data_IF_927928638869
#
_entry.id   IF_927928638869
#
_cell.length_a   1.000
_cell.length_b   1.000
_cell.length_c   1.000
_cell.angle_alpha   90.00
_cell.angle_beta   90.00
_cell.angle_gamma   90.00
#
_symmetry.space_group_name_H-M   'P 1'
#
loop_
_entity.id
_entity.type
_entity.pdbx_description
1 polymer ?
#
# COMPACT_ATOMS: atom_id res chain seq x y z
N UNK A 1 -34.27 26.50 -22.88
CA UNK A 1 -33.44 26.83 -21.57
C UNK A 1 -33.38 25.02 -21.35
N UNK A 2 -32.38 24.69 -21.79
CA UNK A 2 -31.59 23.17 -21.10
C UNK A 2 -31.07 22.82 -19.68
N UNK A 3 -31.88 22.07 -19.36
CA UNK A 3 -31.46 22.08 -17.74
C UNK A 3 -30.38 20.70 -17.95
N UNK A 4 -29.33 21.01 -17.89
CA UNK A 4 -27.95 19.66 -17.72
C UNK A 4 -28.41 19.52 -16.34
N UNK A 5 -28.51 18.14 -16.49
CA UNK A 5 -28.57 17.60 -15.02
C UNK A 5 -27.50 16.86 -14.84
N UNK A 6 -25.87 17.26 -14.41
CA UNK A 6 -24.64 16.66 -13.90
C UNK A 6 -25.29 15.72 -12.78
N UNK A 7 -25.10 14.60 -13.51
CA UNK A 7 -25.08 13.03 -12.37
C UNK A 7 -23.91 13.23 -11.76
N UNK A 8 -24.41 13.72 -10.23
CA UNK A 8 -23.44 13.54 -9.28
C UNK A 8 -23.29 11.67 -9.34
N UNK A 9 -21.90 11.19 -10.12
CA UNK A 9 -21.71 9.66 -9.32
C UNK A 9 -21.61 9.79 -8.09
N UNK A 10 -22.52 9.22 -7.51
CA UNK A 10 -21.87 8.41 -5.61
C UNK A 10 -20.55 7.81 -5.71
N UNK A 11 -19.64 8.08 -5.46
CA UNK A 11 -18.65 7.67 -4.97
C UNK A 11 -18.73 6.72 -4.24
N UNK A 12 -18.66 5.68 -4.38
CA UNK A 12 -18.87 4.39 -3.20
C UNK A 12 -17.31 4.53 -2.14
N UNK A 13 -17.89 4.73 -0.79
CA UNK A 13 -16.39 4.62 0.03
C UNK A 13 -16.14 3.09 -0.22
N UNK A 14 -14.59 3.36 -0.35
CA UNK A 14 -13.72 1.82 -0.26
C UNK A 14 -13.95 1.28 1.00
N UNK A 15 -13.71 -0.08 1.31
CA UNK A 15 -13.81 -0.77 2.31
C UNK A 15 -12.15 -0.66 2.88
N UNK A 16 -12.66 -0.96 4.80
CA UNK A 16 -11.01 -0.89 5.08
C UNK A 16 -10.29 -2.59 4.98
N UNK A 17 -9.20 -2.16 4.53
CA UNK A 17 -7.93 -3.17 4.15
C UNK A 17 -7.08 -3.23 3.14
N UNK A 18 -6.83 -4.02 2.60
CA UNK A 18 -5.75 -4.20 1.18
C UNK A 18 -6.70 -4.31 -0.15
N UNK A 19 -7.00 -2.58 -0.89
CA UNK A 19 -7.10 -2.36 -1.78
C UNK A 19 -6.24 -2.48 -2.66
N UNK A 20 -6.79 -2.65 -4.03
CA UNK A 20 -5.93 -2.39 -5.41
C UNK A 20 -6.87 -1.70 -6.26
N UNK A 21 -6.32 -1.09 -7.25
CA UNK A 21 -6.93 -0.41 -8.41
C UNK A 21 -5.51 0.58 -8.75
N UNK A 22 -5.92 1.26 -10.07
CA UNK A 22 -5.52 2.19 -10.95
C UNK A 22 -5.93 3.71 -10.41
N UNK A 23 -4.75 4.33 -10.11
CA UNK A 23 -4.84 6.08 -9.90
C UNK A 23 -6.05 6.82 -11.07
N UNK A 24 -6.62 7.17 -10.54
CA UNK A 24 -7.65 8.75 -11.06
C UNK A 24 -7.14 9.97 -11.50
N UNK A 25 -7.43 10.23 -9.89
CA UNK A 25 -7.12 11.56 -10.02
C UNK A 25 -7.17 11.90 -7.86
N UNK A 26 -6.80 13.22 -7.93
CA UNK A 26 -6.42 13.39 -6.62
C UNK A 26 -6.96 14.89 -6.56
N UNK A 27 -7.14 15.79 -5.41
CA UNK A 27 -7.79 17.07 -5.03
C UNK A 27 -7.36 16.92 -3.25
N UNK A 28 -7.42 18.38 -2.85
CA UNK A 28 -6.80 18.90 -2.07
C UNK A 28 -5.25 19.17 -2.32
N UNK A 29 -4.57 19.16 -1.06
CA UNK A 29 -3.05 19.73 -0.76
C UNK A 29 -2.05 18.85 -1.12
N UNK A 30 -0.76 18.76 -1.59
CA UNK A 30 -0.01 17.98 -1.59
C UNK A 30 0.08 16.45 -0.21
N UNK A 31 -0.10 17.09 1.10
CA UNK A 31 -0.33 16.84 2.42
C UNK A 31 -1.54 16.44 2.81
N UNK A 32 -2.33 16.23 2.52
CA UNK A 32 -4.07 16.43 2.76
C UNK A 32 -5.19 16.19 1.55
N UNK A 33 -6.05 15.46 1.56
CA UNK A 33 -7.10 15.64 0.86
C UNK A 33 -7.81 14.13 0.04
N UNK A 34 -7.94 14.18 -0.77
CA UNK A 34 -8.72 13.05 -1.42
C UNK A 34 -8.05 12.20 -2.54
N UNK A 35 -7.77 10.98 -2.84
CA UNK A 35 -7.44 10.62 -4.01
C UNK A 35 -8.69 9.66 -4.71
N UNK A 36 -8.70 9.34 -6.14
CA UNK A 36 -9.48 8.30 -6.62
C UNK A 36 -9.10 7.24 -7.23
N UNK A 37 -9.62 6.07 -7.05
CA UNK A 37 -8.95 4.80 -7.98
C UNK A 37 -9.75 3.93 -8.51
N UNK A 38 -9.79 3.25 -9.34
CA UNK A 38 -10.85 2.58 -10.36
C UNK A 38 -9.99 0.93 -9.66
N UNK A 39 -11.12 0.19 -8.88
CA UNK A 39 -10.50 -1.08 -8.45
C UNK A 39 -11.08 -1.90 -9.59
N UNK A 40 -10.80 -3.10 -9.40
CA UNK A 40 -10.85 -4.38 -11.10
C UNK A 40 -12.33 -4.61 -10.67
N UNK A 41 -13.33 -4.59 -11.96
CA UNK A 41 -15.18 -4.48 -12.11
C UNK A 41 -15.22 -3.61 -12.39
N UNK A 42 -14.64 -2.15 -12.45
CA UNK A 42 -14.45 -0.81 -12.67
C UNK A 42 -15.16 -0.28 -12.23
N UNK A 43 -15.35 -0.75 -11.23
CA UNK A 43 -15.49 0.22 -9.54
C UNK A 43 -14.59 1.04 -9.43
N UNK A 44 -15.36 2.46 -8.98
CA UNK A 44 -14.64 3.93 -8.36
C UNK A 44 -14.80 3.83 -6.85
N UNK A 45 -13.40 3.87 -6.64
CA UNK A 45 -12.79 4.25 -5.14
C UNK A 45 -12.78 5.98 -4.62
N UNK A 46 -13.21 6.32 -3.51
CA UNK A 46 -12.27 7.41 -3.10
C UNK A 46 -11.68 6.98 -1.78
N UNK A 47 -10.63 7.73 -0.91
CA UNK A 47 -9.86 7.57 -0.25
C UNK A 47 -9.51 8.96 0.25
N UNK A 48 -9.48 9.12 1.56
CA UNK A 48 -8.98 10.59 2.17
C UNK A 48 -7.56 9.71 2.43
N UNK A 49 -6.39 11.20 2.35
CA UNK A 49 -4.98 11.22 2.91
C UNK A 49 -4.64 12.00 3.61
N UNK A 50 -3.80 12.46 4.54
CA UNK A 50 -3.20 13.27 5.43
C UNK A 50 -1.71 12.86 5.59
N UNK A 51 -0.92 14.00 6.30
CA UNK A 51 0.25 13.82 6.68
C UNK A 51 0.49 12.58 7.30
N UNK A 52 -0.39 11.59 8.21
CA UNK A 52 0.32 10.05 8.38
C UNK A 52 -0.09 9.02 7.47
N UNK A 53 -0.51 9.79 6.20
CA UNK A 53 -0.55 8.51 4.86
C UNK A 53 1.09 8.10 4.24
N UNK A 54 1.57 6.95 4.66
CA UNK A 54 2.83 7.00 3.76
C UNK A 54 2.17 6.57 2.32
N UNK A 55 3.12 7.01 1.59
CA UNK A 55 2.96 7.09 0.03
C UNK A 55 4.53 6.89 -0.48
N UNK A 56 4.54 5.75 -1.10
CA UNK A 56 5.64 5.30 -1.99
C UNK A 56 5.39 5.07 -3.48
N UNK A 57 6.65 4.81 -4.07
CA UNK A 57 6.94 4.72 -5.39
C UNK A 57 8.30 4.04 -5.20
N UNK A 58 8.68 2.83 -5.72
CA UNK A 58 9.90 2.27 -5.94
C UNK A 58 11.33 2.59 -4.72
N UNK A 59 10.13 2.33 -3.34
CA UNK A 59 11.10 2.27 -2.05
C UNK A 59 11.74 4.09 -1.90
N UNK A 60 10.93 4.90 -2.65
CA UNK A 60 10.85 6.07 -2.52
C UNK A 60 9.90 6.61 -1.39
N UNK A 61 9.97 7.36 -0.43
CA UNK A 61 8.87 8.47 0.16
C UNK A 61 8.32 9.19 -0.76
N UNK A 62 7.39 9.46 -1.78
CA UNK A 62 6.96 10.14 -2.28
C UNK A 62 5.10 11.05 -1.75
N UNK A 63 5.40 12.03 -2.21
CA UNK A 63 3.44 12.54 -1.99
C UNK A 63 2.36 12.26 -3.12
N UNK A 64 1.41 12.61 -2.84
CA UNK A 64 0.21 12.07 -3.94
C UNK A 64 0.58 12.83 -4.90
N UNK A 65 1.30 13.92 -4.89
CA UNK A 65 1.22 14.10 -6.25
C UNK A 65 2.53 13.76 -7.39
N UNK A 66 3.09 12.86 -6.73
CA UNK A 66 4.08 11.84 -7.92
C UNK A 66 3.20 10.79 -8.43
N UNK A 67 1.95 10.41 -7.65
CA UNK A 67 1.31 9.53 -8.82
C UNK A 67 0.52 10.42 -9.96
N UNK A 68 0.90 9.28 -10.97
CA UNK A 68 0.16 9.76 -12.10
C UNK A 68 -0.88 9.07 -12.53
N UNK A 69 -1.94 9.54 -13.02
CA UNK A 69 -3.08 8.55 -14.08
C UNK A 69 -3.06 7.48 -14.21
N UNK A 70 -3.44 6.58 -14.07
CA UNK A 70 -3.18 5.21 -14.85
C UNK A 70 -2.25 4.48 -13.85
N UNK A 71 -1.32 4.98 -13.03
CA UNK A 71 -0.44 4.15 -12.07
C UNK A 71 -1.21 3.25 -11.65
N UNK A 72 -0.86 2.17 -11.02
CA UNK A 72 -1.32 0.68 -10.38
C UNK A 72 -0.75 1.24 -8.68
N UNK A 73 -2.00 1.10 -8.10
CA UNK A 73 -1.90 1.58 -6.48
C UNK A 73 -2.14 -0.29 -5.89
N UNK A 74 -1.53 0.03 -4.39
CA UNK A 74 -2.01 -1.09 -3.57
C UNK A 74 -1.62 0.29 -2.04
N UNK A 75 -3.10 -0.16 -1.54
CA UNK A 75 -3.59 0.23 -0.56
C UNK A 75 -4.13 -0.21 0.32
N UNK A 76 -3.43 0.36 1.91
CA UNK A 76 -3.82 -0.18 3.01
C UNK A 76 -4.80 0.87 3.32
N UNK A 77 -6.03 0.49 3.45
CA UNK A 77 -7.00 1.61 4.14
C UNK A 77 -7.69 0.75 5.26
N UNK A 78 -8.11 1.99 5.98
CA UNK A 78 -9.20 2.14 7.12
C UNK A 78 -10.02 2.87 7.33
N UNK A 79 -10.65 3.16 8.31
CA UNK A 79 -11.98 4.46 8.70
C UNK A 79 -10.86 5.25 9.36
N UNK A 80 -11.95 6.32 8.97
CA UNK A 80 -10.95 7.48 9.89
C UNK A 80 -12.23 7.43 11.15
N UNK A 81 -11.86 7.68 12.42
CA UNK A 81 -12.21 7.60 13.96
C UNK A 81 -13.67 8.57 13.35
N UNK A 82 -15.25 8.14 13.54
CA UNK A 82 -16.20 8.96 13.61
C UNK A 82 -16.43 8.90 12.04
N UNK A 83 -16.07 8.42 10.90
CA UNK A 83 -16.79 8.28 9.70
C UNK A 83 -16.25 7.03 8.52
N UNK A 84 -17.40 6.38 8.28
CA UNK A 84 -17.27 5.21 7.20
C UNK A 84 -16.18 5.49 6.12
N UNK A 85 -15.83 6.81 5.77
CA UNK A 85 -15.01 7.25 4.47
C UNK A 85 -13.71 6.43 4.56
N UNK A 86 -13.12 5.56 3.56
CA UNK A 86 -12.01 5.35 3.32
C UNK A 86 -11.09 6.36 3.89
N UNK A 87 -10.20 5.68 4.63
CA UNK A 87 -9.33 6.69 5.04
C UNK A 87 -7.50 5.59 4.59
N UNK A 88 -6.55 6.20 3.57
CA UNK A 88 -5.28 5.92 2.77
C UNK A 88 -4.15 5.97 4.09
N UNK A 89 -3.96 4.62 4.97
CA UNK A 89 -2.97 4.85 5.56
C UNK A 89 -2.02 4.60 5.10
N UNK A 90 -1.45 3.52 4.21
CA UNK A 90 -0.23 3.59 3.01
C UNK A 90 -0.71 2.92 1.51
N UNK A 91 -0.17 3.91 0.73
CA UNK A 91 0.19 3.62 -0.95
C UNK A 91 1.38 3.05 -1.44
N UNK A 92 1.11 2.02 -2.00
CA UNK A 92 2.26 1.28 -3.36
C UNK A 92 1.73 2.29 -4.52
N UNK A 93 2.54 2.45 -4.70
CA UNK A 93 2.39 3.31 -6.92
C UNK A 93 3.39 2.16 -7.09
N UNK A 94 2.70 1.19 -7.75
CA UNK A 94 3.82 0.02 -8.03
C UNK A 94 4.40 0.43 -9.73
N UNK A 95 3.28 0.69 -10.70
CA UNK A 95 3.67 1.06 -12.16
C UNK A 95 3.20 2.46 -12.72
N UNK A 96 3.06 3.10 -13.55
CA UNK A 96 2.66 3.68 -14.64
C UNK A 96 2.11 2.28 -15.64
N UNK A 97 1.37 3.13 -15.51
CA UNK A 97 0.71 2.45 -16.90
C UNK A 97 0.88 3.23 -17.98
N UNK A 98 2.06 2.25 -18.46
CA UNK A 98 1.95 2.78 -20.50
C UNK A 98 0.70 2.80 -21.06
N UNK A 99 0.49 3.92 -21.85
CA UNK A 99 -1.52 3.87 -22.41
C UNK A 99 -1.42 2.95 -23.53
N UNK A 100 -2.10 2.58 -24.03
CA UNK A 100 -2.81 1.39 -24.61
C UNK A 100 -1.90 1.33 -25.54
N UNK A 101 -1.69 -0.34 -25.70
CA UNK A 101 -0.58 -1.05 -26.62
C UNK A 101 -0.89 -0.65 -27.98
N UNK A 102 -0.49 0.51 -28.72
CA UNK A 102 -0.73 0.44 -29.99
C UNK A 102 -0.61 -1.06 -31.16
N UNK A 103 -1.65 -1.47 -31.62
CA UNK A 103 -1.60 -3.08 -32.31
C UNK A 103 -0.21 -2.73 -33.26
N UNK A 104 0.42 -2.94 -33.75
CA UNK A 104 1.29 -3.57 -34.42
C UNK A 104 2.68 -3.10 -34.56
N UNK A 105 3.26 -2.13 -33.50
CA UNK A 105 4.23 -2.08 -32.58
C UNK A 105 4.87 -2.88 -31.83
N UNK A 106 5.85 -4.15 -32.05
CA UNK A 106 6.08 -4.77 -31.06
C UNK A 106 7.23 -3.50 -30.25
N UNK A 107 7.38 -3.67 -29.19
CA UNK A 107 8.54 -2.82 -28.45
C UNK A 107 10.25 -3.44 -29.19
N UNK A 108 10.72 -3.19 -29.45
CA UNK A 108 11.93 -4.21 -29.52
C UNK A 108 12.87 -3.03 -28.89
N UNK A 109 12.49 -2.31 -27.83
CA UNK A 109 13.01 -1.78 -26.78
C UNK A 109 13.33 -3.14 -25.78
N UNK A 110 14.60 -3.88 -25.94
CA UNK A 110 15.53 -4.23 -25.25
C UNK A 110 15.13 -3.78 -23.74
N UNK A 111 14.40 -3.94 -22.74
CA UNK A 111 14.46 -2.87 -21.29
C UNK A 111 15.95 -2.78 -20.99
N UNK A 112 16.10 -1.24 -21.19
CA UNK A 112 17.13 -0.97 -20.40
C UNK A 112 18.03 -1.63 -19.27
N UNK A 113 18.69 -1.99 -19.24
CA UNK A 113 19.01 -3.46 -18.36
C UNK A 113 19.16 -2.75 -17.23
N UNK A 114 18.21 -2.85 -16.28
CA UNK A 114 17.96 -2.62 -14.94
C UNK A 114 19.03 -3.43 -14.64
N UNK A 115 20.00 -2.69 -13.77
CA UNK A 115 20.92 -3.60 -12.60
C UNK A 115 19.65 -4.78 -11.93
N UNK A 116 20.47 -5.56 -12.87
CA UNK A 116 20.34 -6.66 -12.35
C UNK A 116 20.43 -6.86 -10.53
N UNK A 117 19.51 -6.38 -9.65
CA UNK A 117 20.14 -6.66 -8.18
C UNK A 117 19.98 -8.53 -8.05
N UNK A 118 21.07 -8.60 -7.97
CA UNK A 118 21.27 -9.84 -8.04
C UNK A 118 20.27 -10.95 -6.64
N UNK A 119 19.49 -11.56 -7.86
CA UNK A 119 18.40 -12.28 -7.07
C UNK A 119 17.75 -11.61 -5.69
N UNK A 120 16.98 -11.16 -5.50
CA UNK A 120 16.18 -10.71 -4.11
C UNK A 120 14.46 -10.99 -4.60
N UNK A 121 13.85 -11.73 -3.96
CA UNK A 121 12.55 -11.86 -3.96
C UNK A 121 11.91 -10.34 -3.85
N UNK A 122 11.25 -10.19 -4.79
CA UNK A 122 10.43 -8.55 -4.37
C UNK A 122 9.19 -9.07 -3.41
N UNK A 123 9.20 -7.69 -2.35
CA UNK A 123 7.75 -8.36 -1.50
C UNK A 123 6.91 -8.20 -2.26
N UNK A 124 6.08 -9.65 -3.19
CA UNK A 124 5.10 -9.35 -3.37
C UNK A 124 3.98 -10.07 -2.63
N UNK A 125 4.17 -10.10 -1.09
CA UNK A 125 2.79 -10.72 -0.62
C UNK A 125 2.61 -9.48 0.33
N UNK A 126 1.82 -9.39 1.13
CA UNK A 126 1.60 -8.60 2.42
C UNK A 126 0.59 -9.25 3.58
N UNK A 127 1.24 -9.75 4.23
CA UNK A 127 0.79 -10.17 5.67
C UNK A 127 0.37 -9.32 6.53
N UNK A 128 -0.64 -9.59 7.41
CA UNK A 128 -0.88 -8.66 8.27
C UNK A 128 -1.65 -9.85 10.05
N UNK A 129 -1.11 -9.11 11.27
CA UNK A 129 -1.24 -9.91 12.29
C UNK A 129 -0.67 -9.15 13.78
N UNK A 130 -1.15 -9.33 15.10
CA UNK A 130 -0.89 -8.91 15.77
C UNK A 130 0.58 -9.78 16.10
N UNK A 131 1.76 -8.40 16.18
CA UNK A 131 3.24 -8.98 16.98
C UNK A 131 2.83 -9.66 18.38
N UNK A 132 3.66 -11.08 18.17
CA UNK A 132 3.48 -11.79 19.24
C UNK A 132 5.00 -11.78 20.06
N UNK A 133 6.46 -11.29 18.93
CA UNK A 133 7.69 -11.50 19.28
C UNK A 133 8.41 -10.82 18.46
N UNK A 134 9.25 -10.08 18.47
CA UNK A 134 10.50 -10.26 18.09
C UNK A 134 11.74 -10.92 18.71
N UNK A 135 12.39 -11.67 18.24
CA UNK A 135 13.57 -12.12 18.42
C UNK A 135 14.65 -12.60 17.61
N UNK A 136 15.68 -11.79 17.82
CA UNK A 136 16.60 -11.60 16.61
C UNK A 136 16.29 -10.88 15.70
N UNK A 137 16.24 -11.64 14.43
CA UNK A 137 15.72 -11.32 13.17
C UNK A 137 14.89 -11.65 12.83
N UNK A 138 13.82 -11.84 13.81
CA UNK A 138 12.75 -13.21 13.29
C UNK A 138 11.43 -12.13 13.66
N UNK A 139 10.46 -11.91 13.57
CA UNK A 139 8.97 -11.12 13.70
C UNK A 139 7.93 -12.45 13.42
N UNK A 140 7.77 -12.87 14.82
CA UNK A 140 6.61 -14.04 15.18
C UNK A 140 4.95 -12.73 14.74
N UNK A 141 4.36 -13.22 14.14
CA UNK A 141 3.01 -12.25 14.42
C UNK A 141 1.54 -13.64 14.20
N UNK A 142 0.65 -13.24 14.85
CA UNK A 142 -0.45 -13.79 15.18
C UNK A 142 -1.69 -13.35 14.02
N UNK A 143 -1.67 -14.22 12.90
CA UNK A 143 -3.05 -13.80 12.21
C UNK A 143 -4.47 -13.89 12.59
N UNK A 144 -5.45 -12.88 11.57
CA UNK A 144 -6.88 -12.90 12.63
C UNK A 144 -7.19 -14.57 12.47
N UNK A 145 -7.00 -15.57 11.27
CA UNK A 145 -7.20 -16.62 11.47
C UNK A 145 -6.53 -17.74 12.70
N UNK A 146 -5.51 -16.96 13.74
CA UNK A 146 -5.37 -17.71 14.77
C UNK A 146 -3.70 -17.93 14.57
N UNK A 147 -3.52 -18.61 13.00
CA UNK A 147 -2.23 -19.02 12.95
C UNK A 147 -0.90 -17.82 13.03
N UNK A 148 -0.03 -18.81 13.19
CA UNK A 148 1.58 -18.41 13.79
C UNK A 148 1.86 -18.07 12.55
N UNK A 149 2.81 -16.90 11.81
CA UNK A 149 3.69 -16.44 11.06
C UNK A 149 4.82 -16.15 11.81
N UNK A 150 5.98 -16.50 10.75
CA UNK A 150 7.44 -16.40 11.22
C UNK A 150 8.12 -15.65 9.83
N UNK A 151 8.60 -14.66 10.25
CA UNK A 151 9.01 -13.92 9.19
C UNK A 151 10.31 -13.32 9.61
N UNK A 152 11.54 -13.64 8.44
CA UNK A 152 12.96 -13.16 8.90
C UNK A 152 12.79 -11.66 8.64
N UNK A 153 13.52 -10.75 9.64
CA UNK A 153 13.54 -9.57 9.49
C UNK A 153 15.17 -9.32 8.46
N UNK A 154 15.39 -8.72 7.39
CA UNK A 154 16.44 -8.58 6.90
C UNK A 154 17.54 -7.32 7.60
N UNK A 155 18.32 -6.89 7.37
CA UNK A 155 19.00 -5.86 7.77
C UNK A 155 19.16 -4.49 7.22
N UNK A 156 18.02 -4.85 5.80
CA UNK A 156 17.56 -3.61 5.05
C UNK A 156 16.11 -3.60 5.08
N UNK A 157 15.47 -4.51 6.21
CA UNK A 157 13.62 -4.20 6.19
C UNK A 157 13.72 -2.86 6.87
N UNK A 158 12.79 -1.99 6.10
CA UNK A 158 12.51 -0.55 6.13
C UNK A 158 11.06 -0.47 7.56
N UNK A 159 10.92 -0.11 8.47
CA UNK A 159 10.09 0.40 9.08
C UNK A 159 9.30 2.02 8.90
N UNK A 160 8.32 1.41 9.20
CA UNK A 160 7.37 3.00 9.01
C UNK A 160 5.85 2.61 10.63
N UNK A 161 5.55 3.74 10.82
CA UNK A 161 4.71 4.04 12.01
C UNK A 161 3.78 5.59 11.35
N UNK A 162 2.43 5.69 11.48
CA UNK A 162 1.82 7.25 11.06
C UNK A 162 2.50 7.83 9.83
N UNK A 163 3.07 7.05 8.89
CA UNK A 163 3.67 7.78 7.83
C UNK A 163 4.47 8.39 7.58
N UNK A 164 5.35 7.81 9.19
CA UNK A 164 6.87 8.33 8.87
C UNK A 164 7.85 6.75 9.14
N UNK A 165 8.97 7.31 8.55
CA UNK A 165 10.06 6.24 8.85
C UNK A 165 10.45 5.71 11.07
N UNK A 166 10.46 5.18 10.72
CA UNK A 166 10.60 4.22 12.36
C UNK A 166 11.63 3.45 12.46
N UNK A 167 11.67 2.87 13.60
CA UNK A 167 13.02 1.71 13.76
C UNK A 167 12.40 0.42 14.48
N UNK A 168 13.26 -0.48 14.39
CA UNK A 168 12.61 -1.67 14.63
C UNK A 168 12.51 -1.85 16.16
N UNK A 169 13.28 -1.13 17.08
CA UNK A 169 13.50 -1.12 18.09
C UNK A 169 11.97 -0.56 18.54
N UNK A 170 11.14 0.31 18.12
CA UNK A 170 9.76 1.20 18.13
C UNK A 170 8.70 -0.42 18.17
N UNK A 171 8.82 -1.32 17.74
CA UNK A 171 7.33 -2.42 17.25
C UNK A 171 7.66 -3.42 18.76
N UNK A 172 5.71 -3.04 19.25
CA UNK A 172 6.09 -3.94 20.72
C UNK A 172 5.37 -4.82 20.46
N UNK A 173 5.20 -5.95 20.92
CA UNK A 173 4.18 -6.87 21.47
C UNK A 173 3.25 -6.62 21.37
N UNK A 174 1.88 -7.17 20.50
CA UNK A 174 0.30 -6.99 20.66
C UNK A 174 -0.08 -5.49 19.62
N UNK A 175 0.79 -4.80 18.95
CA UNK A 175 1.06 -4.19 17.58
C UNK A 175 0.62 -4.43 16.59
N UNK A 176 -0.48 -4.61 16.25
CA UNK A 176 -1.06 -4.27 14.43
C UNK A 176 -0.22 -4.04 13.85
N UNK A 177 0.58 -5.17 12.84
CA UNK A 177 1.03 -4.94 11.65
C UNK A 177 0.61 -4.95 10.60
N UNK A 178 1.27 -4.55 9.07
CA UNK A 178 1.38 -5.07 7.77
C UNK A 178 2.50 -5.46 7.51
N UNK A 179 2.76 -6.46 6.87
CA UNK A 179 4.49 -6.56 6.51
C UNK A 179 4.27 -7.05 5.20
N UNK A 180 5.03 -6.07 4.39
CA UNK A 180 5.16 -6.40 2.73
C UNK A 180 6.50 -7.47 2.72
N UNK A 181 6.30 -8.16 2.46
CA UNK A 181 7.44 -9.59 1.93
C UNK A 181 7.35 -10.25 0.77
N UNK A 182 8.12 -11.37 1.02
CA UNK A 182 8.37 -12.27 -0.01
C UNK A 182 9.00 -13.42 0.11
N UNK A 183 9.11 -14.76 -0.44
CA UNK A 183 9.90 -16.38 -0.29
C UNK A 183 10.94 -15.68 -0.73
N UNK A 184 12.21 -15.96 0.53
CA UNK A 184 13.78 -15.89 -0.34
C UNK A 184 13.83 -17.34 -0.93
N UNK A 185 15.07 -17.59 -1.23
CA UNK A 185 15.33 -19.64 -2.28
C UNK A 185 15.14 -20.21 -1.28
N UNK A 186 15.46 -20.25 0.08
CA UNK A 186 15.02 -21.48 1.17
C UNK A 186 13.32 -21.16 1.63
N UNK A 187 12.59 -20.57 0.34
CA UNK A 187 11.25 -20.74 0.68
C UNK A 187 10.96 -20.10 2.09
N UNK A 188 11.76 -19.46 2.66
CA UNK A 188 11.43 -18.31 4.00
C UNK A 188 10.75 -17.27 3.77
N UNK A 189 9.66 -16.87 4.23
CA UNK A 189 8.86 -15.47 4.06
C UNK A 189 10.26 -14.18 4.53
N UNK A 190 10.58 -13.34 4.15
CA UNK A 190 11.46 -12.29 4.53
C UNK A 190 10.85 -11.11 4.40
N UNK A 191 10.94 -10.21 5.65
CA UNK A 191 10.08 -9.12 5.54
C UNK A 191 11.00 -7.62 5.04
N UNK A 192 10.39 -6.56 3.71
CA UNK A 192 10.92 -5.86 3.33
C UNK A 192 10.27 -4.46 4.03
N UNK A 193 9.04 -4.45 4.24
CA UNK A 193 8.62 -3.52 4.86
C UNK A 193 7.52 -3.73 5.92
N UNK A 194 7.86 -2.99 7.27
CA UNK A 194 6.64 -3.59 8.37
C UNK A 194 6.28 -1.40 8.50
N UNK A 195 4.89 -2.06 8.77
CA UNK A 195 4.19 -0.79 8.88
C UNK A 195 2.95 -1.21 10.03
N UNK A 196 3.44 -0.05 10.95
CA UNK A 196 2.16 -0.02 12.26
C UNK A 196 1.80 1.10 12.18
N UNK A 197 0.87 1.43 13.52
CA UNK A 197 0.47 2.67 14.11
C UNK A 197 -1.13 2.25 14.18
N UNK A 198 -1.91 3.49 14.32
CA UNK A 198 -3.35 3.57 14.53
C UNK A 198 -4.23 3.10 13.11
N UNK A 199 -3.61 1.72 12.31
CA UNK A 199 -3.79 0.66 11.19
C UNK A 199 -5.48 0.42 11.64
N UNK A 200 -5.95 0.39 12.92
CA UNK A 200 -6.86 -0.37 13.55
C UNK A 200 -7.21 -0.60 14.53
N UNK A 201 -7.55 0.60 15.46
CA UNK A 201 -8.55 0.36 16.39
C UNK A 201 -9.63 0.01 16.21
N UNK A 202 -10.18 -1.60 17.29
CA UNK A 202 -11.36 -1.95 16.82
C UNK A 202 -12.10 -0.82 17.09
N UNK A 203 -13.14 -0.56 16.59
CA UNK A 203 -14.50 0.61 17.38
C UNK A 203 -14.83 -0.65 18.34
N UNK A 204 -14.93 0.19 19.65
CA UNK A 204 -15.48 -0.12 20.83
C UNK A 204 -17.00 0.15 20.57
#
# INVERSE_FOLDING_TARGET
MILATTGAWAQESAPAGLLRGDFVSWSGTPRSGQFVFQAPGNRTYSCTYDDKTYIERETRLITIVGAEKGDRLRIVSDYKTGSLACYARLVYVLEVKLGPEVPGVRPHSKPASRPVEPFGPRGTMTLSGLVRGVKSNVLTLKSRTGNYETIQLRPDTRYSTEGQTAEAGNLRVNTLVFVRCGKNVENQVEAYHVVWGEILKPQE
#
